data_IF_386741964733
#
_entry.id   IF_386741964733
#
_cell.length_a   1.000
_cell.length_b   1.000
_cell.length_c   1.000
_cell.angle_alpha   90.00
_cell.angle_beta   90.00
_cell.angle_gamma   90.00
#
_symmetry.space_group_name_H-M   'P 1'
#
loop_
_entity.id
_entity.type
_entity.pdbx_description
1 polymer ?
#
# COMPACT_ATOMS: atom_id res chain seq x y z
N UNK A 1 3.83 -22.89 -2.74
CA UNK A 1 3.79 -21.31 -2.94
C UNK A 1 2.39 -21.21 -3.39
N UNK A 2 1.82 -21.38 -4.83
CA UNK A 2 0.07 -20.98 -5.06
C UNK A 2 -0.99 -21.30 -5.02
N UNK A 3 -1.03 -22.65 -4.19
CA UNK A 3 -2.00 -23.14 -3.48
C UNK A 3 -1.89 -23.16 -2.00
N UNK A 4 -0.55 -23.20 -1.20
CA UNK A 4 -0.55 -21.90 -0.32
C UNK A 4 -1.31 -20.52 0.07
N UNK A 5 -0.70 -19.82 -0.68
CA UNK A 5 -0.68 -18.93 -0.86
C UNK A 5 -2.98 -18.34 -1.05
N UNK A 6 -3.22 -19.29 -2.07
CA UNK A 6 -4.53 -19.36 -1.55
C UNK A 6 -5.53 -19.79 -0.75
N UNK A 7 -5.42 -20.53 -0.20
CA UNK A 7 -5.68 -21.42 1.39
C UNK A 7 -5.48 -20.75 2.50
N UNK A 8 -4.40 -19.87 2.53
CA UNK A 8 -3.75 -19.06 3.77
C UNK A 8 -4.61 -17.27 3.54
N UNK A 9 -4.19 -16.67 2.42
CA UNK A 9 -4.41 -15.58 2.51
C UNK A 9 -6.20 -15.69 1.81
N UNK A 10 -6.70 -16.44 0.92
CA UNK A 10 -8.22 -16.31 0.76
C UNK A 10 -8.84 -17.10 0.96
N UNK A 11 -8.86 -18.31 1.22
CA UNK A 11 -9.56 -19.15 2.17
C UNK A 11 -9.93 -18.99 3.30
N UNK A 12 -8.99 -19.14 4.18
CA UNK A 12 -8.37 -19.10 5.84
C UNK A 12 -8.04 -17.52 6.39
N UNK A 13 -8.06 -16.30 5.35
CA UNK A 13 -7.75 -15.37 5.85
C UNK A 13 -6.40 -15.28 7.24
N UNK A 14 -5.45 -16.16 7.43
CA UNK A 14 -4.91 -16.19 8.43
C UNK A 14 -3.70 -15.53 8.57
N UNK A 15 -3.19 -14.78 7.69
CA UNK A 15 -2.23 -13.18 7.90
C UNK A 15 -3.03 -12.00 9.01
N UNK A 16 -4.54 -12.21 9.33
CA UNK A 16 -4.98 -11.47 10.34
C UNK A 16 -5.48 -12.15 11.19
N UNK A 17 -4.86 -13.59 11.42
CA UNK A 17 -4.82 -14.29 13.02
C UNK A 17 -3.51 -14.32 13.45
N UNK A 18 -3.56 -13.85 14.56
CA UNK A 18 -1.93 -13.72 15.16
C UNK A 18 -1.44 -15.09 15.30
N UNK A 19 -0.30 -15.21 15.12
CA UNK A 19 0.36 -16.22 15.36
C UNK A 19 -0.27 -18.34 14.62
N UNK A 20 -1.73 -17.40 13.83
CA UNK A 20 -2.40 -18.76 12.54
C UNK A 20 -0.94 -18.89 11.10
N UNK A 21 -0.26 -18.17 10.90
CA UNK A 21 0.59 -18.67 9.92
C UNK A 21 1.79 -18.77 10.60
N UNK A 22 3.02 -19.38 9.98
CA UNK A 22 4.39 -19.16 9.57
C UNK A 22 5.22 -19.15 8.49
N UNK A 23 6.04 -18.40 8.03
CA UNK A 23 7.24 -18.17 7.24
C UNK A 23 8.42 -18.93 7.98
N UNK A 24 9.05 -19.64 6.74
CA UNK A 24 10.41 -19.89 7.71
C UNK A 24 10.66 -20.11 8.93
N UNK A 25 9.41 -20.98 9.52
CA UNK A 25 9.32 -21.55 11.13
C UNK A 25 9.30 -20.49 12.27
N UNK A 26 8.75 -19.15 11.31
CA UNK A 26 8.74 -17.78 12.25
C UNK A 26 7.15 -17.42 12.35
N UNK A 27 6.53 -17.97 13.33
CA UNK A 27 4.82 -17.14 13.19
C UNK A 27 4.74 -15.52 12.91
N UNK A 28 3.64 -15.28 12.34
CA UNK A 28 3.70 -14.34 11.50
C UNK A 28 2.35 -13.80 12.49
N UNK A 29 2.50 -12.49 12.75
CA UNK A 29 1.80 -11.13 13.56
C UNK A 29 1.46 -10.43 13.15
N UNK A 30 0.57 -9.67 12.10
CA UNK A 30 0.99 -8.38 11.77
C UNK A 30 0.64 -7.38 12.27
N UNK A 31 0.28 -7.68 13.33
CA UNK A 31 -0.44 -6.43 14.61
C UNK A 31 1.27 -5.83 15.32
N UNK A 32 2.40 -6.40 15.45
CA UNK A 32 3.34 -6.57 15.51
C UNK A 32 4.09 -5.60 14.37
N UNK A 33 3.67 -5.02 14.05
CA UNK A 33 4.29 -3.93 12.79
C UNK A 33 3.96 -2.85 13.18
N UNK A 34 4.49 -2.08 14.01
CA UNK A 34 5.09 -0.74 14.47
C UNK A 34 5.56 0.35 13.36
N UNK A 35 5.71 -0.17 12.13
CA UNK A 35 6.27 1.26 11.40
C UNK A 35 5.22 1.88 10.36
N UNK A 36 5.53 2.86 10.69
CA UNK A 36 4.62 3.87 9.62
C UNK A 36 4.21 3.36 8.37
N UNK A 37 2.91 3.23 7.74
CA UNK A 37 2.90 2.22 6.74
C UNK A 37 1.79 3.49 5.93
N UNK A 38 2.13 3.56 4.59
CA UNK A 38 1.37 4.29 3.43
C UNK A 38 0.47 2.85 2.39
N UNK A 39 -0.45 2.88 2.46
CA UNK A 39 -1.58 2.03 2.01
C UNK A 39 -2.83 2.88 1.08
N UNK A 40 -2.32 2.18 0.12
CA UNK A 40 -3.13 2.83 -1.32
C UNK A 40 -4.45 1.83 -1.53
N UNK A 41 -5.67 2.33 -1.90
CA UNK A 41 -6.32 1.57 -2.30
C UNK A 41 -6.47 2.68 -3.54
N UNK A 42 -7.93 1.97 -4.35
CA UNK A 42 -8.15 2.66 -5.88
C UNK A 42 -9.68 2.20 -5.67
N UNK A 43 -10.63 3.17 -6.29
CA UNK A 43 -12.61 3.97 -6.06
C UNK A 43 -13.00 2.66 -6.85
N UNK A 44 -12.56 2.31 -7.35
CA UNK A 44 -13.17 1.35 -8.92
C UNK A 44 -12.17 -0.09 -8.84
N UNK A 45 -11.57 -0.41 -7.91
CA UNK A 45 -10.90 -1.65 -8.07
C UNK A 45 -11.74 -2.76 -7.73
N UNK A 46 -11.79 -3.69 -8.58
CA UNK A 46 -12.69 -4.88 -8.43
C UNK A 46 -11.61 -6.05 -8.31
N UNK A 47 -10.71 -6.16 -8.32
CA UNK A 47 -9.86 -6.86 -8.25
C UNK A 47 -9.29 -7.24 -6.57
N UNK A 48 -9.14 -5.30 -5.94
CA UNK A 48 -8.59 -5.92 -4.67
C UNK A 48 -9.48 -4.48 -4.06
N UNK A 49 -10.85 -4.70 -3.53
CA UNK A 49 -11.97 -3.85 -3.18
C UNK A 49 -11.17 -3.16 -1.97
N UNK A 50 -11.52 -1.83 -2.41
CA UNK A 50 -10.40 -0.58 -1.57
C UNK A 50 -10.73 -0.65 0.27
N UNK A 51 -12.08 -1.09 0.49
CA UNK A 51 -12.27 -1.05 1.61
C UNK A 51 -11.47 -2.68 2.46
N UNK A 52 -11.08 -3.21 1.67
CA UNK A 52 -10.38 -4.54 2.10
C UNK A 52 -8.86 -4.33 2.65
N UNK A 53 -8.52 -3.18 1.17
CA UNK A 53 -7.11 -2.78 1.43
C UNK A 53 -6.91 -1.36 2.90
N UNK A 54 -8.23 -0.83 3.28
CA UNK A 54 -8.60 0.41 4.27
C UNK A 54 -8.26 -0.67 5.54
N UNK A 55 -8.95 -1.95 5.68
CA UNK A 55 -8.84 -2.92 7.11
C UNK A 55 -7.18 -2.77 7.35
N UNK A 56 -6.46 -2.63 6.76
CA UNK A 56 -4.81 -2.83 6.98
C UNK A 56 -4.65 -1.79 8.08
N UNK A 57 -5.22 -0.46 7.93
CA UNK A 57 -5.88 0.18 9.40
C UNK A 57 -5.61 0.24 10.52
N UNK A 58 -6.49 -1.16 10.46
CA UNK A 58 -7.17 -1.46 11.54
C UNK A 58 -6.15 -2.71 12.65
N UNK A 59 -5.40 -3.13 11.27
CA UNK A 59 -4.91 -4.63 12.09
C UNK A 59 -3.51 -4.83 12.32
N UNK A 60 -2.69 -3.46 12.18
CA UNK A 60 -1.21 -2.90 12.15
C UNK A 60 -1.21 -2.30 13.65
N UNK A 61 -0.50 -1.92 13.65
CA UNK A 61 -0.16 -1.16 15.24
C UNK A 61 0.70 0.78 14.53
N UNK A 62 1.23 -0.15 13.36
CA UNK A 62 2.35 0.90 13.26
C UNK A 62 1.12 2.66 12.71
N UNK A 63 1.53 3.56 12.49
CA UNK A 63 0.70 4.52 12.42
C UNK A 63 0.61 4.70 10.85
N UNK A 64 -1.11 4.22 10.08
CA UNK A 64 -0.87 4.42 8.70
C UNK A 64 -2.16 5.31 8.23
N UNK A 65 -1.22 5.77 6.82
CA UNK A 65 -1.96 6.69 6.06
C UNK A 65 -2.51 6.04 5.04
N UNK A 66 -3.43 6.04 4.92
CA UNK A 66 -4.42 5.63 3.57
C UNK A 66 -4.84 6.43 2.62
N UNK A 67 -4.71 6.50 1.90
CA UNK A 67 -4.69 6.75 0.59
C UNK A 67 -5.50 6.37 -0.46
N UNK A 68 -7.01 6.91 -1.14
CA UNK A 68 -7.84 6.38 -1.90
C UNK A 68 -7.81 7.42 -3.33
N UNK A 69 -7.15 6.48 -4.38
CA UNK A 69 -7.10 7.18 -5.75
C UNK A 69 -8.25 6.79 -6.62
N UNK A 70 -8.45 8.05 -7.42
CA UNK A 70 -9.29 7.82 -8.64
C UNK A 70 -8.81 6.83 -9.75
N UNK A 71 -10.29 6.22 -9.94
CA UNK A 71 -9.70 4.89 -10.96
C UNK A 71 -9.77 3.47 -10.25
N UNK A 72 -9.62 2.69 -11.29
CA UNK A 72 -9.99 0.61 -11.42
C UNK A 72 -8.32 0.78 -10.95
N UNK A 73 -8.14 -1.00 -10.69
CA UNK A 73 -6.82 -1.16 -10.06
C UNK A 73 -5.78 -0.47 -10.59
N UNK A 74 -5.17 -1.03 -12.06
CA UNK A 74 -4.19 -0.56 -13.02
C UNK A 74 -4.06 1.27 -12.81
N UNK A 75 -5.57 2.15 -13.40
CA UNK A 75 -5.16 3.26 -13.86
C UNK A 75 -5.55 4.23 -12.35
N UNK A 76 -6.06 3.39 -11.20
CA UNK A 76 -5.57 4.36 -10.08
C UNK A 76 -4.17 4.13 -9.63
N UNK A 77 -3.72 3.13 -9.14
CA UNK A 77 -2.16 2.54 -9.14
C UNK A 77 -1.33 3.33 -9.39
N UNK A 78 -1.58 3.37 -11.75
CA UNK A 78 -0.63 4.04 -12.20
C UNK A 78 -0.97 5.15 -12.99
N UNK A 79 -1.18 6.03 -11.90
CA UNK A 79 -1.79 7.39 -11.66
C UNK A 79 -0.85 8.64 -11.46
N UNK A 80 -0.02 9.03 -12.79
CA UNK A 80 1.21 9.96 -12.44
C UNK A 80 0.60 11.36 -12.68
N UNK A 81 1.50 12.26 -11.88
CA UNK A 81 1.09 13.84 -11.53
C UNK A 81 0.86 14.60 -13.05
N UNK A 82 0.22 15.61 -12.93
CA UNK A 82 -0.24 16.14 -14.61
C UNK A 82 -1.28 15.80 -15.28
N UNK A 83 -1.50 14.01 -14.83
CA UNK A 83 -3.13 13.93 -15.52
C UNK A 83 -3.82 14.63 -15.02
N UNK A 84 -5.24 15.52 -15.84
CA UNK A 84 -6.17 15.76 -15.25
C UNK A 84 -7.03 15.59 -14.70
N UNK A 85 -7.47 14.02 -14.75
CA UNK A 85 -8.31 13.23 -13.68
C UNK A 85 -7.84 12.63 -12.68
N UNK A 86 -6.85 12.71 -12.51
CA UNK A 86 -6.13 12.71 -11.13
C UNK A 86 -6.73 13.11 -10.04
N UNK A 87 -7.20 12.14 -9.16
CA UNK A 87 -8.02 12.70 -7.78
C UNK A 87 -7.31 11.57 -7.01
N UNK A 88 -7.18 11.68 -5.13
CA UNK A 88 -7.35 11.35 -3.95
C UNK A 88 -7.79 11.68 -3.41
N UNK A 89 -7.66 10.98 -1.63
CA UNK A 89 -8.16 11.20 -1.10
C UNK A 89 -7.74 10.56 -0.09
N UNK A 90 -7.17 11.67 1.53
CA UNK A 90 -6.39 11.45 2.51
C UNK A 90 -7.38 11.52 3.84
N UNK A 91 -7.00 10.96 4.72
CA UNK A 91 -7.66 11.16 6.33
C UNK A 91 -6.88 11.23 7.21
N UNK A 92 -7.04 12.08 8.32
CA UNK A 92 -6.03 12.12 9.38
C UNK A 92 -6.58 11.19 10.12
N UNK A 93 -7.67 10.77 10.46
CA UNK A 93 -8.16 9.65 11.29
C UNK A 93 -8.43 8.57 10.54
N UNK A 94 -8.76 7.36 11.10
CA UNK A 94 -9.10 6.08 10.60
C UNK A 94 -9.86 5.33 11.05
N UNK A 95 -11.70 5.86 11.15
CA UNK A 95 -12.35 4.82 11.96
C UNK A 95 -12.68 3.29 11.36
N UNK A 96 -13.38 2.60 12.00
CA UNK A 96 -13.17 1.15 11.65
C UNK A 96 -14.37 1.15 10.33
N UNK A 97 -15.15 1.84 10.39
CA UNK A 97 -15.67 2.20 9.11
C UNK A 97 -15.05 2.63 7.91
N UNK A 98 -15.04 1.89 6.84
CA UNK A 98 -14.35 2.03 5.64
C UNK A 98 -16.02 3.82 4.95
N UNK A 99 -16.69 3.33 5.13
CA UNK A 99 -17.60 4.57 4.20
C UNK A 99 -17.74 5.58 5.61
N UNK A 100 -17.37 5.67 6.68
CA UNK A 100 -17.73 6.96 7.67
C UNK A 100 -15.94 7.45 7.42
N UNK A 101 -14.83 6.68 6.82
CA UNK A 101 -13.83 7.28 6.39
C UNK A 101 -14.19 8.29 4.80
N UNK A 102 -14.85 7.12 3.84
CA UNK A 102 -14.76 7.70 3.10
C UNK A 102 -15.63 9.33 3.11
N UNK A 103 -16.84 9.75 3.54
CA UNK A 103 -17.74 10.38 3.56
C UNK A 103 -17.16 11.85 4.76
N UNK A 104 -16.06 11.21 5.88
CA UNK A 104 -15.07 12.33 6.11
C UNK A 104 -13.51 12.90 5.47
N UNK A 105 -13.41 12.38 4.19
CA UNK A 105 -12.30 12.36 3.66
C UNK A 105 -12.87 13.20 2.33
N UNK A 106 -12.03 14.54 2.14
CA UNK A 106 -12.22 15.00 0.58
C UNK A 106 -11.31 15.02 -0.18
N UNK A 107 -11.86 14.93 -1.69
CA UNK A 107 -11.19 14.85 -2.74
C UNK A 107 -10.12 16.14 -3.07
N UNK A 108 -8.41 15.55 -2.82
CA UNK A 108 -7.93 16.68 -3.69
C UNK A 108 -7.34 15.84 -5.03
N UNK A 109 -7.31 17.43 -5.89
CA UNK A 109 -6.92 16.98 -7.22
C UNK A 109 -5.66 16.51 -7.21
N UNK A 110 -5.07 15.92 -8.21
CA UNK A 110 -3.36 15.63 -8.39
C UNK A 110 -3.60 14.47 -7.79
N UNK A 111 -2.03 13.58 -8.26
CA UNK A 111 -1.57 12.02 -7.51
C UNK A 111 -1.16 11.49 -6.20
N UNK A 112 -2.06 10.92 -5.93
CA UNK A 112 -1.44 10.47 -5.13
C UNK A 112 -0.20 10.07 -4.68
N UNK A 113 0.67 10.20 -5.95
CA UNK A 113 2.50 10.02 -5.75
C UNK A 113 2.80 11.05 -5.26
N UNK A 114 2.03 12.02 -5.06
CA UNK A 114 2.70 13.60 -4.61
C UNK A 114 3.14 13.66 -3.44
N UNK A 115 1.12 13.14 -2.65
CA UNK A 115 1.30 12.69 -1.11
C UNK A 115 2.42 11.93 -0.70
N UNK A 116 2.33 10.37 -1.69
CA UNK A 116 3.17 9.84 -1.03
C UNK A 116 4.87 10.25 -1.05
N UNK A 117 5.36 10.97 -1.92
CA UNK A 117 6.65 11.28 -2.14
C UNK A 117 6.80 12.24 -0.88
N UNK A 118 5.74 13.27 -0.81
CA UNK A 118 6.26 14.34 0.58
C UNK A 118 6.20 13.24 1.98
N UNK A 119 5.38 12.43 2.11
CA UNK A 119 5.38 11.67 2.91
C UNK A 119 6.93 10.46 3.52
N UNK A 120 7.18 10.29 1.86
CA UNK A 120 8.12 9.00 2.31
C UNK A 120 9.83 9.84 2.30
N UNK A 121 9.45 11.25 1.54
CA UNK A 121 10.76 12.01 1.74
C UNK A 121 10.81 12.59 3.25
N UNK A 122 9.90 12.72 4.39
CA UNK A 122 9.81 13.29 5.55
C UNK A 122 10.69 12.22 6.30
N UNK A 123 10.73 10.89 5.47
CA UNK A 123 11.14 9.16 6.31
C UNK A 123 12.45 9.07 6.06
N UNK A 124 12.91 9.75 4.58
CA UNK A 124 14.31 9.29 4.20
C UNK A 124 15.32 9.74 4.70
N UNK A 125 15.58 10.30 5.84
CA UNK A 125 16.79 11.01 6.66
C UNK A 125 17.70 11.87 4.94
N UNK A 126 18.49 12.90 5.64
CA UNK A 126 19.67 13.68 5.01
C UNK A 126 20.38 13.14 3.63
N UNK A 127 19.83 13.96 2.85
CA UNK A 127 20.48 14.16 1.59
C UNK A 127 21.55 13.51 1.26
N UNK A 128 22.26 12.88 1.03
CA UNK A 128 23.82 12.40 0.75
C UNK A 128 24.44 12.11 -0.45
N UNK A 129 25.97 12.24 -0.90
CA UNK A 129 26.09 12.05 -1.98
C UNK A 129 26.11 10.27 -2.11
N UNK A 130 25.16 10.02 -3.87
CA UNK A 130 25.07 8.77 -4.28
C UNK A 130 26.18 7.67 -3.49
N UNK A 131 25.69 6.49 -3.29
CA UNK A 131 26.95 5.69 -2.77
C UNK A 131 27.31 5.12 -4.48
N UNK A 132 28.51 4.67 -4.54
CA UNK A 132 29.19 3.96 -6.29
C UNK A 132 28.60 2.39 -5.56
N UNK A 133 27.77 2.23 -7.13
CA UNK A 133 26.97 1.14 -7.00
C UNK A 133 28.11 0.02 -7.86
N UNK A 134 28.16 -1.22 -7.51
CA UNK A 134 28.98 -1.97 -8.25
C UNK A 134 28.10 -2.18 -9.94
N UNK A 135 29.25 -2.23 -10.98
CA UNK A 135 28.94 -2.57 -12.15
C UNK A 135 28.11 -4.01 -12.34
N UNK A 136 26.65 -3.94 -12.96
CA UNK A 136 25.69 -4.89 -13.33
C UNK A 136 25.16 -4.72 -14.52
N UNK A 137 24.86 -5.85 -15.00
CA UNK A 137 23.71 -5.95 -16.26
C UNK A 137 22.63 -4.55 -16.60
N UNK A 138 22.97 -4.10 -18.05
CA UNK A 138 21.86 -2.74 -17.87
C UNK A 138 20.63 -3.20 -17.41
N UNK A 139 19.73 -2.23 -16.77
CA UNK A 139 18.26 -2.38 -16.18
C UNK A 139 17.62 -2.47 -17.74
N UNK A 140 16.77 -3.39 -18.32
CA UNK A 140 15.41 -4.07 -17.36
C UNK A 140 16.47 -5.43 -16.91
N UNK A 141 17.64 -5.99 -17.49
CA UNK A 141 18.06 -7.14 -16.97
C UNK A 141 17.06 -8.02 -17.74
N UNK A 142 17.37 -9.44 -18.06
CA UNK A 142 16.90 -10.33 -18.41
C UNK A 142 16.11 -11.87 -18.29
N UNK A 143 15.50 -11.52 -16.57
CA UNK A 143 14.59 -12.06 -15.93
C UNK A 143 13.14 -11.60 -16.53
N UNK A 144 13.00 -10.50 -16.98
CA UNK A 144 11.77 -9.58 -17.48
C UNK A 144 11.55 -10.40 -18.76
N UNK A 145 12.44 -10.66 -19.64
CA UNK A 145 12.51 -10.66 -21.18
C UNK A 145 12.24 -12.29 -21.12
N UNK A 146 12.23 -13.41 -20.76
CA UNK A 146 11.33 -14.87 -20.30
C UNK A 146 12.58 -15.65 -20.34
#
# INVERSE_FOLDING_TARGET
MHAEYLRTCYLHNLLVQPDAFSIDGTSVDISRIETPLYVVGAEKDHIVPWRGAYRTTQVVSGEARFALTSGGHIAGAVNPPGYPKAAFRTGAEHPSDPDAWLAGSEPVQGSWWEDWAEWATARSGERGRPPTLPTGTPAPGEYVLG
#
